data_IF_593256314447
#
_entry.id   IF_593256314447
#
_cell.length_a   1.000
_cell.length_b   1.000
_cell.length_c   1.000
_cell.angle_alpha   90.00
_cell.angle_beta   90.00
_cell.angle_gamma   90.00
#
_symmetry.space_group_name_H-M   'P 1'
#
loop_
_entity.id
_entity.type
_entity.pdbx_description
1 polymer ?
#
# COMPACT_ATOMS: atom_id res chain seq x y z
N UNK A 1 -30.44 3.63 -5.53
CA UNK A 1 -29.95 2.52 -6.32
C UNK A 1 -29.41 2.02 -7.04
N UNK A 2 -28.43 2.77 -7.79
CA UNK A 2 -27.26 1.83 -8.68
C UNK A 2 -26.21 0.90 -7.64
N UNK A 3 -25.90 2.09 -6.75
CA UNK A 3 -24.33 2.05 -5.96
C UNK A 3 -25.05 0.71 -4.66
N UNK A 4 -26.68 0.82 -4.45
CA UNK A 4 -26.90 -0.18 -3.52
C UNK A 4 -27.09 -1.58 -3.85
N UNK A 5 -27.15 -2.25 -5.54
CA UNK A 5 -27.39 -3.13 -6.33
C UNK A 5 -25.77 -3.56 -6.52
N UNK A 6 -25.20 -2.73 -6.87
CA UNK A 6 -23.49 -3.27 -7.09
C UNK A 6 -23.29 -4.10 -5.24
N UNK A 7 -23.44 -2.79 -4.35
CA UNK A 7 -23.41 -3.34 -2.75
C UNK A 7 -23.99 -4.97 -2.50
N UNK A 8 -24.70 -4.95 -2.95
CA UNK A 8 -25.90 -6.24 -2.95
C UNK A 8 -25.47 -7.44 -3.73
N UNK A 9 -24.48 -7.05 -4.68
CA UNK A 9 -24.08 -7.97 -5.90
C UNK A 9 -22.50 -8.56 -5.44
N UNK A 10 -22.17 -7.91 -4.64
CA UNK A 10 -20.21 -7.48 -4.52
C UNK A 10 -20.97 -8.28 -2.96
N UNK A 11 -21.61 -8.15 -1.71
CA UNK A 11 -21.74 -9.21 -0.29
C UNK A 11 -22.15 -10.13 -1.16
N UNK A 12 -23.17 -10.45 -2.30
CA UNK A 12 -23.26 -12.13 -2.35
C UNK A 12 -22.41 -13.04 -3.00
N UNK A 13 -21.52 -12.13 -3.62
CA UNK A 13 -20.60 -12.37 -4.40
C UNK A 13 -19.24 -12.89 -3.51
N UNK A 14 -18.97 -11.92 -2.46
CA UNK A 14 -18.11 -11.90 -0.94
C UNK A 14 -18.32 -13.41 0.05
N UNK A 15 -19.60 -13.53 -0.34
CA UNK A 15 -20.01 -14.71 0.80
C UNK A 15 -20.26 -15.78 -0.34
N UNK A 16 -19.97 -16.08 -1.52
CA UNK A 16 -20.02 -17.14 -1.94
C UNK A 16 -18.24 -17.76 -2.63
N UNK A 17 -17.57 -16.40 -2.23
CA UNK A 17 -15.95 -16.68 -2.34
C UNK A 17 -15.39 -17.64 -1.31
N UNK A 18 -16.32 -16.30 -0.17
CA UNK A 18 -15.56 -16.74 1.60
C UNK A 18 -16.50 -17.38 2.34
N UNK A 19 -17.04 -18.94 2.39
CA UNK A 19 -18.18 -19.37 3.43
C UNK A 19 -18.09 -19.01 4.80
N UNK A 20 -18.98 -18.32 5.47
CA UNK A 20 -19.19 -18.50 6.80
C UNK A 20 -18.12 -18.74 7.84
N UNK A 21 -17.91 -20.26 7.36
CA UNK A 21 -16.91 -21.07 7.76
C UNK A 21 -15.70 -20.38 8.38
N UNK A 22 -15.13 -19.82 7.07
CA UNK A 22 -13.33 -18.94 7.19
C UNK A 22 -13.62 -17.55 7.53
N UNK A 23 -14.54 -17.09 8.20
CA UNK A 23 -14.46 -16.44 9.16
C UNK A 23 -14.20 -16.23 10.55
N UNK A 24 -13.68 -17.64 10.83
CA UNK A 24 -13.18 -17.68 12.10
C UNK A 24 -11.74 -17.37 12.05
N UNK A 25 -11.44 -16.74 11.09
CA UNK A 25 -9.79 -15.82 10.80
C UNK A 25 -9.12 -15.27 12.37
N UNK A 26 -8.12 -16.00 13.01
CA UNK A 26 -7.59 -15.80 14.30
C UNK A 26 -7.17 -17.35 14.90
N UNK A 27 -6.64 -17.17 15.85
CA UNK A 27 -5.69 -18.52 16.49
C UNK A 27 -6.99 -18.90 17.10
N UNK A 28 -7.58 -20.21 16.23
CA UNK A 28 -9.03 -20.77 17.33
C UNK A 28 -8.82 -22.32 17.96
N UNK A 29 -7.29 -22.37 18.15
CA UNK A 29 -7.23 -23.35 18.78
C UNK A 29 -6.88 -22.61 20.40
N UNK A 30 -7.14 -23.56 21.80
CA UNK A 30 -7.16 -23.64 22.95
C UNK A 30 -5.42 -23.38 22.91
N UNK A 31 -5.01 -22.13 23.48
CA UNK A 31 -3.62 -21.49 24.30
C UNK A 31 -3.26 -22.86 25.29
N UNK A 32 -2.41 -23.49 25.01
CA UNK A 32 -2.11 -24.67 26.20
C UNK A 32 -1.32 -23.77 27.49
N UNK A 33 -0.31 -22.59 27.26
CA UNK A 33 0.69 -22.42 27.85
C UNK A 33 0.41 -21.06 28.01
N UNK A 34 1.17 -20.39 29.16
CA UNK A 34 1.83 -18.86 29.37
C UNK A 34 3.35 -19.19 29.72
N UNK A 35 4.03 -17.97 28.74
CA UNK A 35 5.44 -18.08 28.85
C UNK A 35 5.58 -17.07 29.13
N UNK A 36 6.32 -16.61 30.15
CA UNK A 36 7.05 -15.54 30.56
C UNK A 36 8.42 -15.43 29.68
N UNK A 37 9.14 -13.73 28.38
CA UNK A 37 9.63 -13.63 27.24
C UNK A 37 10.96 -14.03 28.20
N UNK A 38 11.44 -13.88 29.49
CA UNK A 38 12.77 -14.06 29.85
C UNK A 38 12.81 -15.97 30.03
N UNK A 39 12.11 -16.48 30.37
CA UNK A 39 12.24 -17.90 30.14
C UNK A 39 11.74 -18.60 28.67
N UNK A 40 11.62 -18.04 27.52
CA UNK A 40 11.35 -18.62 26.34
C UNK A 40 12.57 -20.39 26.24
N UNK A 41 11.62 -21.09 25.97
CA UNK A 41 12.58 -22.61 26.05
C UNK A 41 13.75 -22.27 25.07
N UNK A 42 14.77 -23.08 24.69
CA UNK A 42 15.45 -23.25 24.10
C UNK A 42 15.34 -23.86 22.65
N UNK A 43 14.15 -24.13 22.74
CA UNK A 43 13.47 -25.23 21.62
C UNK A 43 13.25 -23.79 20.12
N UNK A 44 13.90 -24.12 19.40
CA UNK A 44 13.31 -23.11 18.17
C UNK A 44 12.20 -22.66 17.96
N UNK A 45 11.32 -23.85 18.07
CA UNK A 45 9.60 -23.38 17.69
C UNK A 45 8.93 -23.79 19.00
N UNK A 46 8.57 -22.48 19.57
CA UNK A 46 7.53 -22.01 20.75
C UNK A 46 5.90 -22.29 20.00
N UNK A 47 4.76 -22.67 20.43
CA UNK A 47 3.97 -22.94 19.54
C UNK A 47 2.76 -23.24 20.62
N UNK A 48 1.40 -22.45 20.68
CA UNK A 48 0.25 -22.30 21.16
C UNK A 48 0.29 -21.77 22.33
N UNK A 49 1.21 -20.58 22.49
CA UNK A 49 1.54 -20.11 23.87
C UNK A 49 1.10 -18.99 23.72
N UNK A 50 0.68 -17.96 24.96
CA UNK A 50 0.73 -16.62 25.39
C UNK A 50 2.15 -16.36 25.91
N UNK A 51 2.69 -15.72 25.05
CA UNK A 51 3.98 -14.81 25.78
C UNK A 51 3.84 -13.35 26.65
N UNK A 52 3.93 -13.52 27.98
CA UNK A 52 4.05 -12.46 28.41
C UNK A 52 5.30 -11.74 28.40
N UNK A 53 5.01 -10.49 28.78
CA UNK A 53 6.15 -9.47 28.64
C UNK A 53 5.91 -8.84 29.82
N UNK A 54 5.66 -9.51 31.28
CA UNK A 54 5.25 -8.80 32.72
C UNK A 54 6.67 -9.40 33.75
N UNK A 55 7.58 -8.13 33.69
CA UNK A 55 8.61 -8.42 34.46
C UNK A 55 8.67 -7.60 35.47
N UNK A 56 10.00 -7.85 36.40
CA UNK A 56 10.16 -7.03 37.57
C UNK A 56 11.86 -6.01 37.17
N UNK A 57 12.46 -6.97 36.44
CA UNK A 57 13.26 -6.49 35.55
C UNK A 57 13.77 -7.31 34.55
N UNK A 58 14.71 -6.52 33.64
CA UNK A 58 14.64 -7.32 32.38
C UNK A 58 16.20 -6.84 32.01
N UNK A 59 17.56 -7.61 31.44
CA UNK A 59 18.75 -7.18 31.40
C UNK A 59 18.98 -7.24 29.97
N UNK A 60 19.83 -6.47 29.08
CA UNK A 60 20.13 -6.11 27.51
C UNK A 60 19.70 -7.40 26.98
N UNK A 61 20.59 -8.49 27.59
CA UNK A 61 20.80 -9.50 26.86
C UNK A 61 19.69 -10.35 26.64
N UNK A 62 18.72 -10.00 27.92
CA UNK A 62 17.69 -10.67 27.31
C UNK A 62 16.29 -10.27 27.09
N UNK A 63 16.90 -8.87 26.28
CA UNK A 63 15.82 -8.25 25.44
C UNK A 63 16.19 -8.25 23.74
N UNK A 64 17.55 -9.23 23.64
CA UNK A 64 17.71 -9.95 22.43
C UNK A 64 17.15 -11.30 22.22
N UNK A 65 16.15 -11.54 21.33
CA UNK A 65 15.50 -12.72 20.88
C UNK A 65 15.67 -13.17 19.18
N UNK A 66 16.37 -14.24 19.37
CA UNK A 66 17.13 -14.63 18.17
C UNK A 66 16.85 -15.90 17.72
N UNK A 67 16.04 -16.45 16.27
CA UNK A 67 16.59 -17.46 15.97
C UNK A 67 14.88 -18.33 16.23
N UNK A 68 14.09 -17.72 16.91
CA UNK A 68 12.63 -18.34 17.06
C UNK A 68 11.97 -18.48 16.33
N UNK A 69 10.88 -19.47 16.53
CA UNK A 69 9.81 -19.83 15.48
C UNK A 69 8.35 -19.66 16.42
N UNK A 70 7.71 -18.57 16.36
CA UNK A 70 6.59 -18.49 17.36
C UNK A 70 5.30 -19.04 16.07
N UNK A 71 4.61 -20.30 16.54
CA UNK A 71 3.62 -20.78 15.61
C UNK A 71 2.17 -20.47 16.65
N UNK A 72 1.20 -19.62 16.32
CA UNK A 72 -0.04 -19.41 16.86
C UNK A 72 0.00 -19.07 18.00
N UNK A 73 1.06 -18.25 18.43
CA UNK A 73 1.25 -17.50 19.73
C UNK A 73 0.64 -16.17 19.65
N UNK A 74 0.26 -15.87 20.95
CA UNK A 74 -0.79 -14.69 21.35
C UNK A 74 0.27 -13.82 22.19
N UNK A 75 0.57 -12.63 21.32
CA UNK A 75 1.48 -11.26 21.94
C UNK A 75 -0.33 -10.33 22.29
N UNK A 76 -0.96 -10.40 22.16
CA UNK A 76 -2.54 -9.34 22.11
C UNK A 76 -2.33 -8.89 23.39
N UNK A 77 -2.87 -7.40 23.30
CA UNK A 77 -2.44 -6.43 24.60
C UNK A 77 -1.54 -6.44 25.31
N UNK A 78 -0.57 -7.03 24.91
CA UNK A 78 1.39 -6.84 25.91
C UNK A 78 2.13 -5.64 25.23
N UNK A 79 2.31 -5.31 25.97
CA UNK A 79 3.24 -3.56 25.72
C UNK A 79 5.24 -4.27 25.83
N UNK A 80 5.24 -4.07 24.26
CA UNK A 80 6.81 -5.02 24.83
C UNK A 80 7.86 -3.41 24.25
N UNK A 81 8.61 -3.10 25.30
CA UNK A 81 9.30 -2.48 24.93
C UNK A 81 10.42 -2.47 25.14
N UNK A 82 11.30 -1.61 23.74
CA UNK A 82 13.19 -1.67 23.71
C UNK A 82 13.65 -3.53 23.85
N UNK A 83 12.66 -4.32 22.94
CA UNK A 83 12.84 -5.45 22.71
C UNK A 83 14.25 -5.34 21.01
N UNK A 84 15.08 -6.58 20.80
CA UNK A 84 15.59 -6.61 19.48
C UNK A 84 15.34 -8.41 19.23
N UNK A 85 14.25 -8.64 18.30
CA UNK A 85 14.03 -9.53 17.32
C UNK A 85 14.96 -9.86 16.23
N UNK A 86 15.44 -10.60 16.20
CA UNK A 86 16.29 -11.10 14.92
C UNK A 86 16.11 -12.40 14.36
N UNK A 87 16.39 -12.69 12.96
CA UNK A 87 16.17 -14.16 12.38
C UNK A 87 15.20 -14.67 12.61
N UNK A 88 13.79 -13.99 13.29
CA UNK A 88 12.46 -14.58 13.84
C UNK A 88 11.38 -14.80 13.44
N UNK A 89 10.89 -16.03 12.71
CA UNK A 89 9.62 -16.15 12.72
C UNK A 89 8.15 -16.23 13.38
N UNK A 90 7.20 -15.63 12.68
CA UNK A 90 5.74 -15.30 13.09
C UNK A 90 4.78 -15.93 11.99
N UNK A 91 4.21 -17.27 12.90
CA UNK A 91 3.42 -17.70 12.10
C UNK A 91 1.88 -17.88 12.83
N UNK A 92 0.91 -17.20 11.91
CA UNK A 92 -0.13 -16.98 12.50
C UNK A 92 -0.12 -16.70 13.75
N UNK A 93 0.72 -15.77 14.51
CA UNK A 93 0.05 -15.20 15.79
C UNK A 93 -0.95 -14.22 15.89
N UNK A 94 -1.22 -14.10 17.07
CA UNK A 94 -2.04 -12.83 17.43
C UNK A 94 -1.38 -11.74 17.99
N UNK A 95 -1.62 -10.58 17.38
CA UNK A 95 -0.74 -9.03 17.94
C UNK A 95 -2.10 -7.62 18.74
N UNK A 96 -3.05 -8.60 18.36
CA UNK A 96 -4.19 -7.73 18.43
C UNK A 96 -3.82 -6.36 20.19
N UNK A 97 -4.19 -5.40 19.39
CA UNK A 97 -3.92 -4.39 20.49
C UNK A 97 -2.58 -4.27 21.11
N UNK A 98 -1.56 -4.72 20.86
CA UNK A 98 0.29 -4.30 21.04
C UNK A 98 0.49 -3.33 20.84
N UNK A 99 0.93 -3.36 21.42
CA UNK A 99 2.12 -1.69 21.79
C UNK A 99 3.39 -1.71 21.85
N UNK A 100 4.01 -1.30 20.50
CA UNK A 100 6.00 -1.62 20.58
C UNK A 100 6.38 -0.48 20.48
N UNK A 101 6.92 -0.02 21.12
CA UNK A 101 8.05 0.87 21.23
C UNK A 101 9.63 0.37 21.41
N UNK A 102 10.28 1.14 20.92
CA UNK A 102 11.39 1.28 20.68
C UNK A 102 11.93 -0.31 20.34
N UNK A 103 11.32 -0.94 19.95
CA UNK A 103 11.34 -2.33 19.39
C UNK A 103 11.87 -2.88 17.77
N UNK A 104 12.91 -3.36 17.90
CA UNK A 104 13.27 -3.79 16.50
C UNK A 104 13.41 -5.31 16.05
N UNK A 105 12.97 -5.29 14.57
CA UNK A 105 13.06 -6.56 14.09
C UNK A 105 14.02 -6.31 12.91
N UNK A 106 14.43 -7.01 13.29
CA UNK A 106 16.17 -7.25 12.19
C UNK A 106 15.69 -8.57 11.29
N UNK A 107 15.57 -9.21 10.03
CA UNK A 107 15.70 -10.08 9.57
C UNK A 107 14.26 -11.26 9.82
N UNK A 108 13.05 -10.49 10.28
CA UNK A 108 12.62 -10.98 10.68
C UNK A 108 11.09 -11.55 9.59
N UNK A 109 9.95 -12.05 10.00
CA UNK A 109 9.31 -12.34 8.93
C UNK A 109 7.99 -12.75 9.45
N UNK A 110 6.70 -12.09 9.40
CA UNK A 110 5.60 -12.51 9.91
C UNK A 110 4.29 -13.17 8.84
N UNK A 111 3.87 -14.33 9.29
CA UNK A 111 3.10 -15.11 8.30
C UNK A 111 1.48 -15.02 8.75
N UNK A 112 0.62 -14.10 8.23
CA UNK A 112 -1.17 -14.51 8.42
C UNK A 112 -0.97 -14.31 9.50
N UNK A 113 -0.16 -13.67 10.13
CA UNK A 113 -0.59 -12.79 11.78
C UNK A 113 -1.58 -11.48 11.59
N UNK A 114 -1.71 -11.39 13.05
CA UNK A 114 -3.33 -10.78 13.04
C UNK A 114 -2.79 -9.73 14.32
N UNK A 115 -2.88 -8.35 13.60
CA UNK A 115 -2.40 -6.80 13.90
C UNK A 115 -3.42 -5.61 14.39
N UNK A 116 -4.69 -6.45 14.53
CA UNK A 116 -5.66 -5.77 15.03
C UNK A 116 -5.51 -4.82 16.23
N UNK A 117 -5.42 -3.58 15.50
CA UNK A 117 -5.34 -2.08 16.35
C UNK A 117 -4.15 -2.01 17.23
N UNK A 118 -3.06 -2.66 16.18
CA UNK A 118 -1.48 -2.58 16.65
C UNK A 118 -1.26 -1.37 16.48
N UNK A 119 -0.06 -0.92 17.51
CA UNK A 119 0.35 0.16 17.67
C UNK A 119 2.32 -0.07 17.51
N UNK A 120 2.42 1.29 16.88
CA UNK A 120 3.86 0.96 16.28
C UNK A 120 4.79 2.39 16.67
N UNK A 121 5.78 2.56 17.89
CA UNK A 121 5.97 3.64 18.32
C UNK A 121 7.89 3.48 18.46
N UNK A 122 8.19 4.57 17.71
CA UNK A 122 9.89 4.24 17.52
C UNK A 122 10.26 2.70 17.06
N UNK A 123 9.53 2.35 16.44
CA UNK A 123 9.98 0.75 15.93
C UNK A 123 10.32 0.75 14.85
N UNK A 124 11.26 -0.08 15.00
CA UNK A 124 12.07 -0.58 13.73
C UNK A 124 11.39 -1.67 13.13
N UNK A 125 10.88 -2.04 11.74
CA UNK A 125 10.57 -2.60 11.15
C UNK A 125 10.09 -2.51 9.62
N UNK A 126 10.64 -3.40 8.63
CA UNK A 126 10.22 -3.45 7.56
C UNK A 126 8.95 -3.76 6.97
N UNK A 127 8.18 -3.01 6.05
CA UNK A 127 6.59 -3.37 6.14
C UNK A 127 6.70 -4.54 4.59
N UNK A 128 7.80 -4.51 4.44
CA UNK A 128 7.89 -5.94 3.74
C UNK A 128 7.68 -7.53 3.75
N UNK A 129 8.37 -7.42 5.17
CA UNK A 129 8.23 -8.96 5.82
C UNK A 129 6.59 -9.31 6.40
N UNK A 130 5.98 -8.36 5.84
CA UNK A 130 4.46 -9.23 6.61
C UNK A 130 3.95 -9.73 5.45
N UNK A 131 3.80 -11.01 5.34
CA UNK A 131 3.37 -11.98 4.14
C UNK A 131 1.44 -12.21 4.87
N UNK A 132 0.48 -12.09 3.51
CA UNK A 132 -0.62 -12.51 3.72
C UNK A 132 -0.73 -13.18 2.58
N UNK A 133 -1.93 -14.04 2.52
CA UNK A 133 -2.54 -14.40 1.09
C UNK A 133 -3.49 -14.18 0.68
N UNK A 134 -3.79 -14.13 -0.70
CA UNK A 134 -5.09 -13.51 -1.15
C UNK A 134 -6.75 -13.66 -0.26
N UNK A 135 -6.72 -14.31 0.81
CA UNK A 135 -7.80 -14.47 1.65
C UNK A 135 -7.91 -13.28 2.51
N UNK A 136 -6.54 -12.35 2.90
CA UNK A 136 -6.89 -11.23 3.91
C UNK A 136 -7.24 -10.19 2.62
N UNK A 137 -7.20 -9.85 1.52
CA UNK A 137 -8.00 -8.96 0.65
C UNK A 137 -10.00 -8.95 1.17
N UNK A 138 -10.00 -10.04 0.96
CA UNK A 138 -12.02 -10.00 1.35
C UNK A 138 -12.08 -10.41 2.88
N UNK A 139 -11.74 -10.90 3.48
CA UNK A 139 -11.98 -11.36 5.15
C UNK A 139 -12.20 -9.94 6.12
N UNK A 140 -10.66 -9.61 5.98
CA UNK A 140 -9.69 -8.54 7.12
C UNK A 140 -8.60 -7.60 6.41
N UNK A 141 -9.35 -6.76 5.27
CA UNK A 141 -8.69 -6.06 4.65
C UNK A 141 -8.41 -4.53 5.41
N UNK A 142 -9.30 -4.63 6.44
CA UNK A 142 -9.86 -3.35 7.27
C UNK A 142 -8.24 -3.66 8.30
N UNK A 143 -8.02 -4.57 8.40
CA UNK A 143 -7.21 -4.67 9.71
C UNK A 143 -5.59 -4.52 9.20
N UNK A 144 -5.31 -5.34 8.29
CA UNK A 144 -4.25 -4.82 7.24
C UNK A 144 -3.94 -3.46 6.85
N UNK A 145 -5.21 -2.75 6.45
CA UNK A 145 -5.37 -1.29 6.36
C UNK A 145 -4.81 -0.89 7.84
N UNK A 146 -5.19 -0.84 8.82
CA UNK A 146 -5.10 -0.42 10.22
C UNK A 146 -3.09 -0.55 10.62
N UNK A 147 -3.14 -1.69 9.96
CA UNK A 147 -1.32 -2.49 10.24
C UNK A 147 -0.86 -1.53 9.39
N UNK A 148 -1.00 -0.95 7.98
CA UNK A 148 0.34 -0.81 7.04
C UNK A 148 -0.03 0.99 7.52
N UNK A 149 -1.20 1.29 7.77
CA UNK A 149 -1.06 2.93 8.80
C UNK A 149 -0.48 3.51 9.91
N UNK A 150 -0.42 2.30 10.70
CA UNK A 150 0.14 2.72 12.21
C UNK A 150 2.17 2.40 11.78
N UNK A 151 2.10 1.14 10.57
CA UNK A 151 3.99 1.42 9.87
C UNK A 151 3.62 3.19 9.27
N UNK A 152 3.22 3.38 8.22
CA UNK A 152 3.39 4.25 7.80
C UNK A 152 4.19 5.62 8.91
N UNK A 153 2.99 5.44 9.76
CA UNK A 153 2.93 6.82 10.61
C UNK A 153 4.23 6.48 11.47
N UNK A 154 4.82 5.52 12.33
CA UNK A 154 5.56 5.13 12.79
C UNK A 154 7.24 5.26 11.62
N UNK A 155 7.11 4.69 11.04
CA UNK A 155 8.31 4.96 9.62
C UNK A 155 8.43 6.63 9.53
N UNK A 156 7.23 7.23 9.32
CA UNK A 156 7.84 8.66 8.79
C UNK A 156 8.24 9.63 10.23
N UNK A 157 7.59 8.81 11.51
CA UNK A 157 8.14 10.17 12.69
C UNK A 157 9.55 9.09 12.54
N UNK A 158 10.19 7.66 12.14
CA UNK A 158 11.61 7.44 12.10
C UNK A 158 12.42 8.30 10.97
N UNK A 159 11.33 8.52 10.48
CA UNK A 159 12.57 9.28 9.39
C UNK A 159 12.96 8.33 8.14
N UNK A 160 12.14 7.21 8.04
CA UNK A 160 12.45 6.22 7.30
C UNK A 160 11.35 6.28 5.95
N UNK A 161 11.81 6.93 4.80
CA UNK A 161 11.20 7.27 4.08
C UNK A 161 10.90 5.96 3.14
N UNK A 162 11.78 5.19 2.65
CA UNK A 162 11.67 4.08 1.79
C UNK A 162 10.53 3.02 2.40
N UNK A 163 10.40 3.24 4.38
CA UNK A 163 9.67 1.94 4.91
C UNK A 163 7.98 2.69 4.53
N UNK A 164 8.11 4.03 4.77
CA UNK A 164 6.69 4.78 4.89
C UNK A 164 6.08 4.55 3.40
N UNK A 165 7.07 4.62 2.06
CA UNK A 165 6.17 4.23 1.05
C UNK A 165 6.18 2.78 0.86
N UNK A 166 6.70 2.13 1.32
CA UNK A 166 6.35 0.49 1.34
C UNK A 166 4.99 0.60 2.07
N UNK A 167 4.86 0.84 3.33
CA UNK A 167 3.57 0.91 3.91
C UNK A 167 2.57 1.57 3.42
N UNK A 168 2.31 2.86 3.17
CA UNK A 168 1.40 3.57 2.40
C UNK A 168 1.04 3.00 1.16
N UNK A 169 1.42 2.67 0.50
CA UNK A 169 1.54 1.29 -1.22
C UNK A 169 0.45 0.26 -0.61
N UNK A 170 0.85 -0.70 0.66
CA UNK A 170 -0.06 -1.50 0.97
C UNK A 170 -1.05 -1.10 1.70
N UNK A 171 -1.00 -0.12 2.61
CA UNK A 171 -2.03 0.90 3.11
C UNK A 171 -3.63 1.24 1.89
N UNK A 172 -2.51 1.83 0.87
CA UNK A 172 -3.69 1.86 0.24
C UNK A 172 -4.34 0.76 -0.96
N UNK A 173 -3.54 -0.29 -0.66
CA UNK A 173 -3.53 -1.30 -1.56
C UNK A 173 -5.37 -2.21 -0.96
N UNK A 174 -5.02 -2.32 0.52
CA UNK A 174 -5.78 -2.89 1.57
C UNK A 174 -6.61 -2.03 1.64
N UNK A 175 -6.85 -0.66 1.50
CA UNK A 175 -7.81 0.57 2.06
C UNK A 175 -9.15 0.11 0.57
N UNK A 176 -8.43 0.49 -0.34
CA UNK A 176 -8.89 0.17 -1.92
C UNK A 176 -9.68 -1.23 -1.58
N UNK A 177 -9.58 -2.12 -1.29
CA UNK A 177 -10.12 -3.84 -0.80
C UNK A 177 -11.35 -3.33 0.62
N UNK A 178 -11.12 -2.90 1.41
CA UNK A 178 -11.80 -2.15 2.43
C UNK A 178 -13.45 -1.41 1.47
N UNK A 179 -13.17 -0.61 0.92
CA UNK A 179 -14.61 0.08 0.14
C UNK A 179 -14.93 -1.42 -0.46
N UNK A 180 -14.74 -2.12 -0.96
CA UNK A 180 -15.47 -3.06 -1.54
C UNK A 180 -15.60 -4.07 -0.18
N UNK A 181 -15.41 -4.64 0.38
CA UNK A 181 -15.45 -5.48 1.11
C UNK A 181 -16.20 -5.30 2.71
N UNK A 182 -15.86 -4.26 3.33
CA UNK A 182 -15.76 -3.70 4.39
C UNK A 182 -17.45 -3.47 4.92
N UNK A 183 -17.67 -2.82 5.80
CA UNK A 183 -19.01 -2.69 6.21
C UNK A 183 -20.18 -1.69 5.30
N UNK A 184 -19.78 -0.73 4.86
CA UNK A 184 -19.94 0.71 4.17
C UNK A 184 -19.02 0.10 2.46
N UNK A 185 -19.25 -0.25 1.84
CA UNK A 185 -18.69 -0.24 0.57
C UNK A 185 -19.23 0.66 0.02
N UNK A 186 -18.21 1.01 -1.16
CA UNK A 186 -18.37 2.07 -1.43
C UNK A 186 -17.34 2.54 -2.98
N UNK A 187 -18.28 1.51 -3.99
CA UNK A 187 -17.74 1.31 -5.14
C UNK A 187 -16.72 2.27 -6.56
N UNK A 188 -17.46 3.68 -5.97
CA UNK A 188 -16.89 4.88 -6.58
C UNK A 188 -15.26 5.40 -6.19
N UNK A 189 -15.18 5.13 -4.42
CA UNK A 189 -13.44 4.93 -4.12
C UNK A 189 -12.65 3.78 -4.27
N UNK A 190 -13.35 2.73 -4.81
CA UNK A 190 -12.46 1.62 -4.86
C UNK A 190 -11.87 2.17 -6.60
N UNK A 191 -13.16 2.23 -7.48
CA UNK A 191 -12.76 2.76 -8.52
C UNK A 191 -11.88 4.07 -8.80
N UNK A 192 -12.08 4.45 -7.95
CA UNK A 192 -11.54 6.01 -8.11
C UNK A 192 -9.56 5.67 -7.14
N UNK A 193 -9.53 4.61 -5.89
CA UNK A 193 -8.52 4.24 -5.72
C UNK A 193 -7.63 3.12 -6.69
N UNK A 194 -8.42 2.41 -8.01
CA UNK A 194 -7.98 1.56 -8.96
C UNK A 194 -7.36 2.63 -9.69
N UNK A 195 -8.00 3.25 -10.42
CA UNK A 195 -7.44 4.27 -11.10
C UNK A 195 -6.39 4.90 -10.85
N UNK A 196 -6.06 5.22 -9.58
CA UNK A 196 -4.82 6.02 -8.95
C UNK A 196 -3.37 5.18 -8.74
N UNK A 197 -3.84 3.76 -8.41
CA UNK A 197 -3.10 3.04 -8.15
C UNK A 197 -2.56 2.50 -9.94
N UNK A 198 -3.00 2.67 -10.92
CA UNK A 198 -2.72 2.46 -12.07
C UNK A 198 -2.26 3.13 -13.01
N UNK A 199 -2.49 4.61 -12.97
CA UNK A 199 -2.15 5.90 -13.49
C UNK A 199 -1.14 6.44 -13.06
N UNK A 200 -1.07 5.86 -11.03
CA UNK A 200 -0.12 6.77 -10.65
C UNK A 200 0.59 6.29 -9.75
N UNK A 201 0.65 4.91 -9.44
CA UNK A 201 1.16 4.05 -8.28
C UNK A 201 1.26 4.25 -7.09
N UNK A 202 -0.29 4.64 -6.45
CA UNK A 202 -0.51 5.86 -5.28
C UNK A 202 0.13 7.32 -5.41
N UNK A 203 0.99 7.52 -6.40
CA UNK A 203 1.45 8.46 -6.34
C UNK A 203 3.54 7.98 -6.02
N UNK A 204 3.35 7.01 -6.33
CA UNK A 204 4.97 6.63 -6.13
C UNK A 204 5.57 5.79 -7.37
N UNK A 205 4.67 5.86 -8.51
CA UNK A 205 4.71 4.77 -9.71
C UNK A 205 5.36 5.71 -10.61
N UNK A 206 7.11 5.98 -10.72
CA UNK A 206 7.95 7.03 -12.26
C UNK A 206 7.48 5.70 -13.03
N UNK A 207 7.36 4.25 -13.29
CA UNK A 207 7.23 3.58 -14.39
C UNK A 207 5.64 3.59 -15.02
N UNK A 208 4.39 3.89 -13.90
CA UNK A 208 3.01 3.91 -14.07
C UNK A 208 3.20 5.60 -14.76
N UNK A 209 3.72 6.73 -14.22
CA UNK A 209 3.24 8.27 -14.34
C UNK A 209 4.24 7.80 -16.22
N UNK A 210 5.56 7.28 -16.58
CA UNK A 210 5.92 6.96 -17.78
C UNK A 210 5.38 6.52 -18.46
N UNK A 211 4.96 6.14 -18.27
CA UNK A 211 3.56 4.62 -19.31
C UNK A 211 2.55 5.96 -19.53
N UNK A 212 1.57 6.44 -18.61
CA UNK A 212 0.55 7.58 -18.82
C UNK A 212 0.98 8.90 -19.66
N UNK A 213 2.14 9.22 -19.76
CA UNK A 213 3.20 10.48 -19.96
C UNK A 213 3.01 9.56 -21.82
N UNK A 214 3.58 8.71 -22.26
CA UNK A 214 4.01 8.32 -23.43
C UNK A 214 2.31 8.05 -24.24
N UNK A 215 1.64 7.26 -23.46
CA UNK A 215 0.18 6.93 -23.66
C UNK A 215 -0.47 8.27 -24.07
N UNK A 216 -0.31 9.54 -23.47
CA UNK A 216 -1.30 10.83 -23.40
C UNK A 216 -0.44 11.58 -24.49
N UNK A 217 0.78 11.28 -25.20
CA UNK A 217 1.72 12.26 -26.11
C UNK A 217 1.16 11.33 -27.62
N UNK A 218 1.12 10.00 -27.40
CA UNK A 218 0.73 9.10 -28.55
C UNK A 218 -1.19 9.45 -28.98
N UNK A 219 -1.72 9.42 -27.82
CA UNK A 219 -3.26 9.66 -27.71
C UNK A 219 -3.69 11.28 -28.50
N UNK A 220 -3.12 11.91 -27.82
CA UNK A 220 -3.67 13.76 -28.60
C UNK A 220 -2.67 13.61 -29.96
N UNK A 221 -1.71 13.31 -29.93
CA UNK A 221 -0.99 13.17 -31.27
C UNK A 221 -2.00 12.34 -32.34
N UNK A 222 -3.08 11.43 -32.06
CA UNK A 222 -3.79 10.52 -33.10
C UNK A 222 -5.15 11.52 -33.40
N UNK A 223 -5.16 12.15 -32.23
CA UNK A 223 -6.61 12.96 -32.02
C UNK A 223 -6.15 14.40 -33.09
N UNK A 224 -4.93 15.14 -32.83
CA UNK A 224 -4.43 16.05 -33.58
C UNK A 224 -4.07 15.93 -34.58
N UNK A 225 -3.71 14.33 -35.45
CA UNK A 225 -3.64 13.54 -36.63
C UNK A 225 -4.38 14.28 -37.93
N UNK A 226 -3.80 14.95 -38.80
CA UNK A 226 -4.89 15.93 -40.27
C UNK A 226 -5.71 17.21 -39.61
N UNK A 227 -5.39 17.79 -38.31
CA UNK A 227 -6.09 19.08 -37.55
C UNK A 227 -5.04 19.86 -37.19
N UNK A 228 -3.09 19.86 -37.80
CA UNK A 228 -2.75 20.63 -37.70
C UNK A 228 -2.40 21.21 -39.27
N UNK A 229 -2.00 22.52 -39.08
CA UNK A 229 -1.20 23.90 -39.80
C UNK A 229 -0.16 22.15 -40.49
N UNK A 230 0.22 21.90 -41.66
CA UNK A 230 1.38 20.96 -41.89
C UNK A 230 2.13 21.48 -43.27
N UNK A 231 2.69 21.22 -43.82
CA UNK A 231 3.46 20.99 -44.94
C UNK A 231 3.21 19.50 -45.59
N UNK A 232 3.33 18.65 -44.96
CA UNK A 232 3.64 17.39 -45.49
C UNK A 232 2.37 16.29 -44.66
N UNK A 233 1.55 17.06 -43.73
CA UNK A 233 0.61 16.17 -43.24
C UNK A 233 0.56 15.25 -42.43
N UNK A 234 1.54 14.92 -41.95
CA UNK A 234 2.50 13.77 -41.16
C UNK A 234 1.76 13.52 -39.78
N UNK A 235 1.72 12.01 -39.30
CA UNK A 235 1.10 11.74 -38.35
C UNK A 235 2.72 12.15 -37.10
N UNK A 236 3.81 12.35 -37.68
CA UNK A 236 5.16 12.60 -37.43
C UNK A 236 5.30 13.61 -36.28
N UNK A 237 4.82 14.83 -37.23
CA UNK A 237 4.37 16.52 -37.07
C UNK A 237 3.40 16.42 -35.91
N UNK A 238 1.97 15.72 -36.16
CA UNK A 238 1.07 15.96 -35.06
C UNK A 238 2.36 15.59 -33.47
N UNK A 239 2.59 14.27 -33.80
CA UNK A 239 3.60 14.12 -32.53
C UNK A 239 4.63 14.70 -31.90
N UNK A 240 5.47 15.78 -33.01
CA UNK A 240 6.13 16.78 -32.28
C UNK A 240 5.55 17.93 -31.74
N UNK A 241 4.30 18.07 -32.37
CA UNK A 241 3.47 18.91 -31.86
C UNK A 241 2.91 18.37 -30.26
N UNK A 242 2.77 17.75 -30.51
CA UNK A 242 2.43 17.18 -28.91
C UNK A 242 3.42 16.99 -28.08
N UNK A 243 4.30 16.47 -28.03
CA UNK A 243 5.39 16.62 -27.66
C UNK A 243 6.29 18.39 -27.06
N UNK A 244 6.13 18.76 -27.78
CA UNK A 244 7.35 20.26 -27.25
C UNK A 244 5.67 20.97 -26.33
N UNK A 245 4.10 20.99 -26.67
CA UNK A 245 3.19 21.15 -25.98
C UNK A 245 3.08 20.52 -25.03
N UNK A 246 3.12 19.28 -24.89
CA UNK A 246 3.06 18.60 -23.38
C UNK A 246 4.44 19.38 -22.25
N UNK A 247 5.38 19.20 -22.84
CA UNK A 247 6.51 19.70 -22.31
C UNK A 247 6.71 21.42 -22.32
N UNK A 248 5.48 22.19 -22.55
CA UNK A 248 5.55 23.26 -22.18
C UNK A 248 6.68 24.38 -23.12
N UNK A 249 7.15 23.90 -23.93
CA UNK A 249 8.47 24.39 -24.97
C UNK A 249 7.81 25.77 -26.34
N UNK A 250 6.89 24.82 -26.75
CA UNK A 250 5.98 26.11 -27.58
C UNK A 250 6.67 26.88 -28.98
N UNK A 251 7.36 26.13 -29.62
CA UNK A 251 8.32 26.58 -30.51
C UNK A 251 7.30 27.56 -31.57
N UNK A 252 6.74 27.01 -31.60
CA UNK A 252 5.01 27.23 -32.28
C UNK A 252 5.60 27.06 -33.82
N UNK A 253 6.01 26.33 -34.46
CA UNK A 253 6.32 25.89 -36.05
C UNK A 253 5.72 25.66 -36.60
N UNK A 254 4.18 24.34 -35.63
CA UNK A 254 3.25 23.89 -36.04
C UNK A 254 2.34 24.54 -35.19
N UNK A 255 1.02 24.72 -35.79
CA UNK A 255 -0.23 25.12 -35.56
C UNK A 255 -1.20 24.23 -35.36
N UNK A 256 -2.17 24.77 -34.64
CA UNK A 256 -4.08 23.56 -34.72
C UNK A 256 -4.25 24.53 -36.13
N UNK A 257 -5.20 23.64 -37.05
CA UNK A 257 -6.39 24.27 -37.97
C UNK A 257 -6.83 25.18 -37.21
N UNK A 258 -7.07 27.12 -37.50
CA UNK A 258 -8.18 27.98 -36.67
C UNK A 258 -9.40 27.50 -37.12
N UNK A 259 -9.50 26.07 -36.59
CA UNK A 259 -11.28 25.56 -36.36
C UNK A 259 -11.35 25.53 -34.87
N UNK A 260 -12.48 25.70 -34.81
CA UNK A 260 -13.23 25.69 -33.54
C UNK A 260 -12.59 24.36 -32.73
N UNK A 261 -12.77 23.01 -33.17
CA UNK A 261 -12.72 21.54 -32.75
C UNK A 261 -11.05 21.09 -32.23
N UNK A 262 -10.17 21.84 -33.42
CA UNK A 262 -8.61 21.58 -33.31
C UNK A 262 -7.68 22.74 -31.83
N UNK A 263 -8.56 23.81 -32.30
CA UNK A 263 -8.10 24.72 -31.07
C UNK A 263 -8.36 24.58 -29.15
N UNK A 264 -10.15 23.94 -29.45
CA UNK A 264 -10.06 23.27 -28.11
C UNK A 264 -8.92 21.99 -27.75
N UNK A 265 -9.09 21.39 -28.61
CA UNK A 265 -8.34 20.35 -28.34
C UNK A 265 -6.89 20.42 -27.80
N UNK A 266 -6.42 21.68 -28.26
CA UNK A 266 -4.96 22.11 -28.22
C UNK A 266 -5.05 23.01 -26.65
N UNK A 267 -6.04 23.94 -26.34
CA UNK A 267 -6.08 24.16 -25.35
C UNK A 267 -5.97 23.15 -24.29
N UNK A 268 -7.49 22.04 -24.00
CA UNK A 268 -7.16 20.35 -23.40
C UNK A 268 -5.94 20.35 -23.12
N UNK A 269 -5.11 20.01 -24.36
CA UNK A 269 -3.87 19.53 -24.04
C UNK A 269 -2.90 20.29 -23.52
N UNK A 270 -2.96 21.87 -23.73
CA UNK A 270 -1.70 22.78 -22.59
C UNK A 270 -2.23 22.70 -21.12
N UNK A 271 -3.69 22.27 -20.85
CA UNK A 271 -4.02 22.53 -19.58
C UNK A 271 -3.67 21.49 -18.84
N UNK A 272 -3.79 20.46 -19.66
CA UNK A 272 -3.27 19.33 -19.18
C UNK A 272 -2.06 19.30 -18.81
N UNK A 273 -0.85 19.50 -19.78
CA UNK A 273 0.00 19.32 -19.19
C UNK A 273 0.84 20.25 -18.25
N UNK A 274 0.24 21.70 -18.26
CA UNK A 274 0.69 21.87 -16.94
C UNK A 274 0.30 21.18 -15.46
N UNK A 275 -0.56 20.56 -15.35
CA UNK A 275 -1.12 20.01 -14.30
C UNK A 275 -0.19 18.26 -14.26
N UNK A 276 -0.29 18.29 -15.53
CA UNK A 276 0.65 16.69 -15.35
C UNK A 276 1.89 16.98 -15.04
N UNK A 277 2.93 17.85 -15.02
CA UNK A 277 4.54 17.89 -15.42
C UNK A 277 4.05 18.35 -13.62
N UNK A 278 3.36 18.91 -13.03
CA UNK A 278 3.47 18.94 -11.42
C UNK A 278 3.04 17.82 -11.23
N UNK A 279 2.54 16.82 -11.30
CA UNK A 279 2.48 15.26 -10.66
C UNK A 279 3.06 15.04 -10.98
N UNK A 280 3.80 14.95 -12.16
CA UNK A 280 5.06 13.84 -12.39
C UNK A 280 6.47 14.44 -11.42
N UNK A 281 6.10 15.61 -11.57
CA UNK A 281 7.67 16.39 -10.91
C UNK A 281 7.39 16.15 -9.45
N UNK A 282 5.71 16.19 -8.69
CA UNK A 282 5.65 15.48 -7.16
C UNK A 282 6.60 14.09 -7.13
N UNK A 283 6.02 13.10 -8.03
CA UNK A 283 6.48 12.00 -7.87
C UNK A 283 7.91 11.56 -7.62
N UNK A 284 8.70 12.33 -8.81
CA UNK A 284 10.20 12.00 -9.04
C UNK A 284 10.74 12.69 -7.61
N UNK A 285 10.70 14.32 -7.07
CA UNK A 285 10.88 14.28 -5.84
C UNK A 285 10.37 13.44 -4.93
N UNK A 286 9.54 12.99 -4.91
CA UNK A 286 9.43 12.10 -3.15
C UNK A 286 9.98 10.50 -3.25
N UNK A 287 10.54 10.22 -4.91
CA UNK A 287 11.85 9.26 -4.75
C UNK A 287 13.04 9.59 -4.71
N UNK A 288 13.46 11.16 -5.06
CA UNK A 288 14.87 11.47 -5.43
C UNK A 288 15.94 12.13 -4.01
N UNK A 289 14.61 12.69 -3.59
CA UNK A 289 14.72 13.92 -2.24
C UNK A 289 14.93 12.53 -1.23
N UNK A 290 15.59 12.28 -0.51
CA UNK A 290 16.03 11.44 0.63
C UNK A 290 15.58 12.51 1.93
#
# INVERSE_FOLDING_TARGET
MVNEIVVKVIKKFRDWIVPKEIRSFGVSEVITQRIPIKSLPDSTEISLSFIDFSFTSITPKERQISGKIFSKCLFSHEEIENFTFQDCTFLDCSFNGVVLLGTEFHDCEFRECFFYKAKFKDTYVDPSTFHFSKKWHWIRANVNSGLFQSLYNNSKTMHQEEFAMRADRRFQFYRRYQYLYGERPAIYSFLKALLFDYLLGYGYGIKNSLVVTVASIFGFAWILNDKIVSENGTFFEALYFTVVSLTTVGYGEITPRHEALPLAITIVLLLLSIAWCAVVTAIIVKRIVK
#
